data_IF_639883304907
#
_entry.id   IF_639883304907
#
_cell.length_a   1.000
_cell.length_b   1.000
_cell.length_c   1.000
_cell.angle_alpha   90.00
_cell.angle_beta   90.00
_cell.angle_gamma   90.00
#
_symmetry.space_group_name_H-M   'P 1'
#
loop_
_entity.id
_entity.type
_entity.pdbx_description
1 polymer ?
#
# COMPACT_ATOMS: atom_id res chain seq x y z
N UNK A 1 0.02 13.78 -1.08
CA UNK A 1 0.16 12.25 -0.69
C UNK A 1 -0.61 11.64 -1.98
N UNK A 2 -1.46 12.51 -2.68
CA UNK A 2 -2.13 11.31 -4.14
C UNK A 2 -0.91 11.38 -5.08
N UNK A 3 -0.31 12.36 -5.02
CA UNK A 3 0.83 12.29 -6.27
C UNK A 3 2.02 11.13 -6.03
N UNK A 4 2.28 11.05 -5.03
CA UNK A 4 3.16 10.23 -4.76
C UNK A 4 3.29 8.54 -4.46
N UNK A 5 1.33 8.41 -4.40
CA UNK A 5 1.15 6.86 -4.72
C UNK A 5 1.07 6.75 -5.90
N UNK A 6 0.71 7.52 -6.94
CA UNK A 6 0.30 7.83 -8.08
C UNK A 6 1.67 7.21 -9.11
N UNK A 7 3.19 8.13 -8.39
CA UNK A 7 3.90 7.90 -9.62
C UNK A 7 4.86 6.53 -8.83
N UNK A 8 4.52 5.92 -7.77
CA UNK A 8 4.93 4.09 -7.71
C UNK A 8 4.16 3.63 -8.52
N UNK A 9 2.76 3.49 -8.94
CA UNK A 9 1.71 2.79 -9.89
C UNK A 9 2.67 2.89 -10.93
N UNK A 10 2.70 4.17 -11.38
CA UNK A 10 3.46 4.76 -12.54
C UNK A 10 4.87 4.14 -13.48
N UNK A 11 6.04 3.33 -12.13
CA UNK A 11 7.33 3.27 -11.96
C UNK A 11 7.20 1.91 -12.52
N UNK A 12 6.27 1.03 -12.00
CA UNK A 12 6.02 -0.75 -12.44
C UNK A 12 5.56 -1.08 -14.12
N UNK A 13 5.01 -0.15 -14.70
CA UNK A 13 3.68 0.23 -16.10
C UNK A 13 5.00 0.03 -17.68
N UNK A 14 6.22 0.48 -17.22
CA UNK A 14 6.64 0.93 -18.39
C UNK A 14 7.26 -0.59 -19.27
N UNK A 15 7.27 -1.41 -19.31
CA UNK A 15 8.24 -2.90 -19.90
C UNK A 15 7.07 -4.05 -20.49
N UNK A 16 7.19 -4.40 -21.91
CA UNK A 16 6.09 -4.52 -22.89
C UNK A 16 6.15 -5.99 -22.84
N UNK A 17 6.79 -6.61 -22.37
CA UNK A 17 7.03 -7.62 -21.67
C UNK A 17 6.80 -7.95 -20.10
N UNK A 18 6.18 -7.92 -19.23
CA UNK A 18 5.88 -7.41 -18.10
C UNK A 18 4.41 -6.88 -17.36
N UNK A 19 3.74 -6.47 -18.14
CA UNK A 19 2.67 -5.87 -17.92
C UNK A 19 2.23 -6.17 -17.08
N UNK A 20 1.30 -7.53 -17.09
CA UNK A 20 0.79 -8.61 -16.15
C UNK A 20 1.61 -8.71 -14.58
N UNK A 21 2.77 -8.70 -14.92
CA UNK A 21 3.52 -9.11 -13.25
C UNK A 21 3.37 -8.60 -12.74
N UNK A 22 3.82 -7.05 -13.43
CA UNK A 22 4.56 -5.32 -12.82
C UNK A 22 2.91 -4.88 -12.34
N UNK A 23 1.51 -5.31 -13.17
CA UNK A 23 0.40 -4.56 -12.52
C UNK A 23 -0.20 -5.84 -11.32
N UNK A 24 0.36 -7.16 -11.60
CA UNK A 24 -0.03 -8.14 -10.61
C UNK A 24 0.58 -8.05 -8.83
N UNK A 25 1.98 -7.41 -9.45
CA UNK A 25 2.95 -7.07 -8.02
C UNK A 25 2.26 -5.70 -7.20
N UNK A 26 2.20 -4.70 -8.70
CA UNK A 26 1.15 -3.35 -7.87
C UNK A 26 -0.20 -3.38 -7.16
N UNK A 27 -1.08 -4.54 -7.70
CA UNK A 27 -2.22 -5.04 -6.65
C UNK A 27 -1.82 -5.22 -5.75
N UNK A 28 -0.98 -6.12 -5.74
CA UNK A 28 -0.03 -7.02 -3.97
C UNK A 28 -0.10 -5.79 -3.22
N UNK A 29 1.15 -5.16 -3.82
CA UNK A 29 1.86 -3.95 -2.91
C UNK A 29 0.03 -3.06 -2.71
N UNK A 30 -1.10 -2.88 -3.09
CA UNK A 30 -2.06 -1.95 -2.96
C UNK A 30 -3.25 -2.55 -1.88
N UNK A 31 -3.00 -3.76 -2.18
CA UNK A 31 -3.92 -4.79 -0.84
C UNK A 31 -3.02 -4.55 0.18
N UNK A 32 -1.71 -5.04 0.27
CA UNK A 32 -0.70 -4.61 1.53
C UNK A 32 -0.98 -3.22 1.95
N UNK A 33 -1.11 -2.38 1.25
CA UNK A 33 -1.06 -1.06 1.78
C UNK A 33 -2.46 -0.41 2.58
N UNK A 34 -3.48 -1.13 2.02
CA UNK A 34 -4.47 -1.26 1.89
C UNK A 34 -4.96 -1.58 3.74
N UNK A 35 -4.58 -2.75 3.78
CA UNK A 35 -4.62 -3.45 4.89
C UNK A 35 -4.11 -2.79 5.94
N UNK A 36 -2.59 -2.50 5.84
CA UNK A 36 -2.19 -1.92 7.15
C UNK A 36 -2.76 -0.62 7.43
N UNK A 37 -3.55 0.41 6.50
CA UNK A 37 -4.30 1.06 6.50
C UNK A 37 -5.39 1.09 7.28
N UNK A 38 -5.98 0.07 7.24
CA UNK A 38 -7.32 -0.70 7.96
C UNK A 38 -6.63 -0.60 9.32
N UNK A 39 -5.62 -1.78 9.83
CA UNK A 39 -4.81 -2.09 10.90
C UNK A 39 -4.79 -0.92 11.94
N UNK A 40 -3.97 -0.20 11.04
CA UNK A 40 -3.64 1.10 12.26
C UNK A 40 -4.95 1.91 12.24
N UNK A 41 -5.59 2.08 11.61
CA UNK A 41 -7.40 2.77 11.80
C UNK A 41 -8.05 2.07 13.28
N UNK A 42 -8.05 0.86 12.99
CA UNK A 42 -8.69 -0.03 14.07
C UNK A 42 -8.12 0.12 15.16
N UNK A 43 -6.32 -0.38 15.27
CA UNK A 43 -5.89 -0.15 16.57
C UNK A 43 -6.52 1.07 17.07
N UNK A 44 -6.22 2.43 16.08
CA UNK A 44 -6.29 3.98 16.64
C UNK A 44 -7.86 3.90 16.87
N UNK A 45 -8.94 3.33 16.68
CA UNK A 45 -10.53 2.92 17.55
C UNK A 45 -9.92 2.28 18.35
N UNK A 46 -9.54 0.93 18.96
CA UNK A 46 -9.58 0.69 19.93
C UNK A 46 -8.66 1.34 21.27
N UNK A 47 -8.19 2.45 20.69
CA UNK A 47 -7.65 3.27 21.67
C UNK A 47 -6.07 3.19 22.52
N UNK A 48 -5.41 1.83 21.40
CA UNK A 48 -4.30 1.68 21.37
C UNK A 48 -3.51 3.43 21.06
N UNK A 49 -2.43 2.99 21.94
CA UNK A 49 -1.36 3.98 22.11
C UNK A 49 -0.18 4.55 20.70
N UNK A 50 -0.22 5.63 20.25
CA UNK A 50 0.56 5.78 18.72
C UNK A 50 2.13 5.13 19.16
N UNK A 51 2.64 4.86 20.37
CA UNK A 51 4.20 3.99 20.56
C UNK A 51 3.78 2.98 20.26
N UNK A 52 2.95 2.23 20.63
CA UNK A 52 2.88 0.40 19.94
C UNK A 52 2.55 0.56 18.60
N UNK A 53 1.45 1.28 18.06
CA UNK A 53 1.17 1.25 16.74
C UNK A 53 2.64 1.92 15.75
N UNK A 54 3.23 2.84 15.95
CA UNK A 54 4.26 3.95 15.14
C UNK A 54 5.33 2.30 14.79
N UNK A 55 5.65 1.53 15.92
CA UNK A 55 6.90 0.70 15.60
C UNK A 55 6.37 -0.79 14.83
N UNK A 56 5.07 -1.27 15.31
CA UNK A 56 4.41 -2.32 14.35
C UNK A 56 4.14 -2.13 13.13
N UNK A 57 3.74 -0.89 12.65
CA UNK A 57 3.66 -0.44 11.26
C UNK A 57 5.44 0.00 10.40
N UNK A 58 6.01 0.53 10.95
CA UNK A 58 7.17 0.23 10.44
C UNK A 58 7.82 -0.95 10.10
N UNK A 59 7.66 -1.81 11.04
CA UNK A 59 8.01 -3.38 11.30
C UNK A 59 7.50 -4.13 10.12
N UNK A 60 5.97 -3.78 9.79
CA UNK A 60 5.30 -4.69 9.01
C UNK A 60 6.08 -4.07 7.19
N UNK A 61 6.40 -2.94 7.70
CA UNK A 61 7.16 -2.02 6.09
C UNK A 61 8.46 -2.91 5.91
N UNK A 62 9.30 -2.99 6.79
CA UNK A 62 10.57 -3.71 6.66
C UNK A 62 9.98 -5.04 6.02
N UNK A 63 9.41 -6.14 6.44
CA UNK A 63 9.00 -7.31 5.87
C UNK A 63 7.83 -7.35 4.80
N UNK A 64 7.33 -5.95 4.50
CA UNK A 64 6.56 -6.15 2.92
C UNK A 64 7.16 -6.51 1.81
N UNK A 65 8.38 -5.98 1.41
CA UNK A 65 8.97 -6.94 0.10
C UNK A 65 8.70 -8.22 0.28
N UNK A 66 9.03 -9.11 1.47
CA UNK A 66 8.93 -10.10 1.46
C UNK A 66 7.62 -11.05 0.95
N UNK A 67 6.34 -10.24 2.23
CA UNK A 67 5.06 -10.59 1.76
C UNK A 67 4.72 -10.27 0.36
N UNK A 68 5.07 -9.30 -0.32
CA UNK A 68 4.32 -9.20 -1.15
C UNK A 68 5.18 -10.09 -2.69
N UNK A 69 6.57 -10.19 -2.05
CA UNK A 69 7.12 -11.53 -3.16
C UNK A 69 6.62 -12.39 -3.22
N UNK A 70 6.23 -13.02 -1.94
CA UNK A 70 5.34 -14.09 -1.57
C UNK A 70 3.78 -14.32 -2.25
N UNK A 71 3.46 -13.07 -2.23
CA UNK A 71 2.05 -13.18 -3.07
C UNK A 71 1.61 -13.71 -4.50
N UNK A 72 2.87 -12.86 -5.16
CA UNK A 72 3.44 -12.94 -6.41
C UNK A 72 4.46 -13.97 -7.22
N UNK A 73 4.83 -14.79 -6.05
CA UNK A 73 5.87 -15.94 -5.88
C UNK A 73 5.65 -17.10 -7.55
N UNK A 74 4.80 -16.97 -7.79
CA UNK A 74 4.31 -18.59 -9.02
C UNK A 74 4.54 -17.59 -10.42
N UNK A 75 4.38 -15.92 -10.34
CA UNK A 75 4.61 -14.75 -11.18
C UNK A 75 5.98 -14.68 -11.42
N UNK A 76 6.56 -14.80 -10.57
CA UNK A 76 8.24 -14.13 -10.38
C UNK A 76 8.47 -15.66 -10.65
N UNK A 77 8.57 -16.63 -10.60
CA UNK A 77 8.82 -18.35 -11.00
C UNK A 77 8.74 -18.41 -12.67
N UNK A 78 7.87 -17.76 -13.19
CA UNK A 78 8.09 -17.78 -14.99
C UNK A 78 8.94 -16.73 -15.42
N UNK A 79 9.20 -15.89 -14.93
CA UNK A 79 10.33 -14.58 -14.94
C UNK A 79 11.85 -15.25 -15.68
N UNK A 80 12.39 -14.91 -16.47
CA UNK A 80 13.87 -15.02 -16.22
C UNK A 80 14.75 -14.42 -14.96
N UNK A 81 15.44 -15.37 -14.72
CA UNK A 81 16.29 -15.00 -13.08
C UNK A 81 16.72 -13.58 -13.64
N UNK A 82 17.73 -12.78 -14.87
CA UNK A 82 17.84 -11.20 -14.72
C UNK A 82 16.64 -10.24 -14.14
N UNK A 83 15.36 -10.88 -15.04
CA UNK A 83 13.97 -10.05 -15.08
C UNK A 83 13.86 -10.63 -13.48
N UNK A 84 13.52 -11.35 -12.93
CA UNK A 84 13.53 -11.24 -11.35
C UNK A 84 14.20 -10.42 -10.51
N UNK A 85 15.47 -10.71 -10.57
CA UNK A 85 16.11 -9.94 -9.78
C UNK A 85 16.04 -8.61 -9.67
N UNK A 86 15.71 -7.64 -11.34
CA UNK A 86 15.22 -6.24 -11.35
C UNK A 86 13.92 -6.53 -10.39
N UNK A 87 13.07 -7.37 -10.66
CA UNK A 87 11.74 -6.54 -10.13
C UNK A 87 11.49 -6.77 -8.59
N UNK A 88 12.51 -7.34 -7.70
CA UNK A 88 12.50 -7.80 -6.59
C UNK A 88 13.63 -6.27 -6.32
N UNK A 89 14.33 -5.90 -6.53
CA UNK A 89 15.01 -4.89 -6.75
C UNK A 89 14.08 -3.43 -6.03
N UNK A 90 13.44 -3.56 -7.35
CA UNK A 90 12.44 -2.53 -7.62
C UNK A 90 11.87 -2.76 -6.22
N UNK A 91 11.06 -3.31 -5.84
CA UNK A 91 9.75 -3.57 -5.13
C UNK A 91 10.59 -3.55 -3.80
N UNK A 92 12.00 -3.42 -3.22
CA UNK A 92 12.68 -2.95 -2.23
C UNK A 92 13.34 -1.41 -2.44
N UNK A 93 13.32 -0.83 -3.23
CA UNK A 93 12.94 0.43 -3.15
C UNK A 93 11.76 1.29 -3.02
N UNK A 94 10.88 0.68 -3.70
CA UNK A 94 9.57 0.80 -3.32
C UNK A 94 9.21 1.17 -1.70
N UNK A 95 9.56 0.20 -0.79
CA UNK A 95 9.30 0.01 0.41
C UNK A 95 10.02 0.76 1.56
N UNK A 96 11.26 0.91 0.79
CA UNK A 96 12.38 2.10 1.49
C UNK A 96 11.37 3.56 1.21
N UNK A 97 11.39 3.64 0.04
CA UNK A 97 10.44 5.12 -0.17
C UNK A 97 9.23 5.26 0.37
N UNK A 98 8.74 4.39 1.01
CA UNK A 98 6.89 4.04 1.75
C UNK A 98 7.20 5.42 2.99
N UNK A 99 8.72 4.51 4.18
CA UNK A 99 8.74 5.33 5.03
C UNK A 99 8.33 6.22 5.47
N UNK A 100 7.97 7.60 4.93
CA UNK A 100 7.43 8.87 5.38
C UNK A 100 6.04 8.45 4.91
N UNK A 101 5.60 8.05 4.13
CA UNK A 101 3.94 7.28 3.63
C UNK A 101 3.13 6.87 4.62
N UNK A 102 3.99 5.62 5.63
CA UNK A 102 3.21 4.80 6.81
C UNK A 102 3.55 5.35 7.94
N UNK A 103 4.87 6.22 7.91
CA UNK A 103 4.40 7.46 9.29
C UNK A 103 3.33 8.48 9.13
N UNK A 104 2.97 9.07 8.11
CA UNK A 104 2.19 9.82 7.42
C UNK A 104 0.89 9.33 7.94
N UNK A 105 0.85 8.25 7.38
CA UNK A 105 -0.89 7.21 7.65
C UNK A 105 -1.05 7.12 9.11
N UNK A 106 -0.31 6.54 9.98
CA UNK A 106 -0.26 6.21 11.40
C UNK A 106 -0.28 7.97 12.12
N UNK A 107 0.37 8.76 11.89
CA UNK A 107 0.00 10.29 12.08
C UNK A 107 -1.23 10.55 11.71
N UNK A 108 -1.69 10.60 10.81
CA UNK A 108 -3.33 10.96 10.42
C UNK A 108 -4.25 9.94 10.90
N UNK A 109 -3.83 8.54 11.14
CA UNK A 109 -5.23 7.96 11.90
C UNK A 109 -5.14 8.72 13.28
N UNK A 110 -4.24 9.46 14.15
CA UNK A 110 -4.54 9.14 15.36
C UNK A 110 -5.03 11.18 15.45
N UNK A 111 -5.27 11.51 14.03
CA UNK A 111 -5.99 13.02 14.25
C UNK A 111 -7.30 12.70 14.36
N UNK A 112 -7.58 11.15 13.92
CA UNK A 112 -9.37 11.15 13.90
C UNK A 112 -9.82 10.80 15.50
N UNK A 113 -10.91 11.00 15.55
CA UNK A 113 -11.61 10.72 17.01
C UNK A 113 -11.97 9.47 16.96
N UNK A 114 -11.80 8.87 18.18
CA UNK A 114 -12.53 7.29 18.43
C UNK A 114 -14.03 7.65 18.39
N UNK A 115 -14.57 6.77 18.07
CA UNK A 115 -16.29 6.58 17.64
C UNK A 115 -16.63 5.92 18.82
N UNK A 116 -17.44 6.20 19.21
CA UNK A 116 -18.36 5.44 20.49
C UNK A 116 -19.12 4.41 20.22
N UNK A 117 -19.57 4.40 18.68
CA UNK A 117 -20.64 3.25 18.60
C UNK A 117 -19.87 3.05 17.58
N UNK A 118 -19.83 1.23 17.53
CA UNK A 118 -19.15 0.28 17.09
C UNK A 118 -19.26 0.43 15.09
N UNK A 119 -20.86 1.08 14.97
CA UNK A 119 -21.26 0.74 13.36
C UNK A 119 -20.21 1.81 12.87
N UNK A 120 -19.97 3.17 13.76
CA UNK A 120 -19.47 4.29 13.48
C UNK A 120 -17.61 4.07 13.61
N UNK A 121 -16.83 3.16 14.33
CA UNK A 121 -15.71 2.62 13.75
C UNK A 121 -15.58 2.19 12.84
N UNK A 122 -16.79 0.75 12.45
CA UNK A 122 -16.78 0.60 10.73
C UNK A 122 -16.13 1.33 9.90
N UNK A 123 -17.25 2.28 9.93
CA UNK A 123 -17.69 3.71 8.42
C UNK A 123 -16.07 3.86 8.54
N UNK A 124 -15.23 4.59 9.86
CA UNK A 124 -14.46 5.34 9.23
C UNK A 124 -12.92 4.27 9.33
N UNK A 125 -12.77 3.31 9.47
CA UNK A 125 -12.13 2.34 9.39
C UNK A 125 -11.96 1.92 7.51
N UNK A 126 -13.45 1.31 7.21
CA UNK A 126 -13.57 1.51 5.55
C UNK A 126 -13.35 2.81 4.90
N UNK A 127 -13.54 3.68 5.59
CA UNK A 127 -13.62 5.09 4.43
C UNK A 127 -11.66 5.46 4.49
N UNK A 128 -11.23 5.07 6.01
CA UNK A 128 -9.77 4.65 5.68
C UNK A 128 -9.39 4.61 5.19
N UNK A 129 -9.38 3.16 5.06
CA UNK A 129 -8.97 2.03 3.93
C UNK A 129 -9.21 2.31 2.55
N UNK A 130 -10.17 2.86 2.30
CA UNK A 130 -10.92 3.08 1.21
C UNK A 130 -9.86 4.25 0.07
N UNK A 131 -9.60 5.19 0.90
CA UNK A 131 -8.53 6.31 1.10
C UNK A 131 -7.09 5.95 0.26
N UNK A 132 -6.87 5.12 0.84
CA UNK A 132 -5.61 4.50 0.23
C UNK A 132 -5.33 3.55 -0.69
N UNK A 133 -6.33 2.72 -0.89
CA UNK A 133 -6.90 1.69 -1.90
C UNK A 133 -7.51 2.57 -3.27
N UNK A 134 -7.72 3.78 -2.96
CA UNK A 134 -8.52 4.34 -4.19
C UNK A 134 -7.12 4.95 -4.83
N UNK A 135 -5.86 5.85 -4.04
CA UNK A 135 -5.02 6.23 -3.85
C UNK A 135 -4.13 5.75 -4.78
N UNK A 136 -4.20 4.31 -4.73
CA UNK A 136 -3.09 3.18 -5.85
C UNK A 136 -3.75 3.16 -6.96
N UNK A 137 -4.98 3.21 -7.28
CA UNK A 137 -5.61 3.41 -8.98
C UNK A 137 -6.42 4.75 -8.79
N UNK A 138 -5.70 5.52 -9.46
CA UNK A 138 -5.62 6.83 -9.80
C UNK A 138 -6.60 7.05 -11.02
N UNK A 139 -7.92 6.81 -10.82
CA UNK A 139 -8.87 7.02 -11.64
C UNK A 139 -8.71 7.73 -13.01
N UNK A 140 -8.41 6.75 -13.77
CA UNK A 140 -8.06 7.21 -15.42
C UNK A 140 -9.12 8.44 -15.26
N UNK A 141 -8.48 9.73 -15.19
CA UNK A 141 -9.31 10.83 -15.89
C UNK A 141 -10.10 10.43 -17.53
N UNK A 142 -11.52 10.47 -17.59
CA UNK A 142 -11.85 10.21 -19.08
C UNK A 142 -10.85 11.20 -19.33
N UNK A 143 -10.24 10.61 -20.41
CA UNK A 143 -9.48 10.89 -21.50
C UNK A 143 -10.74 11.58 -22.43
N UNK A 144 -10.53 12.96 -22.56
CA UNK A 144 -11.60 13.40 -23.40
C UNK A 144 -11.89 12.79 -24.82
N UNK A 145 -13.10 12.45 -24.94
CA UNK A 145 -13.40 12.26 -26.64
C UNK A 145 -14.32 13.31 -27.08
N UNK A 146 -13.86 14.50 -27.32
CA UNK A 146 -14.30 15.51 -28.53
C UNK A 146 -14.81 14.71 -29.23
#
# INVERSE_FOLDING_TARGET
MRILIAVLSLMLATTTYGQDADAEVGIEFCNWLSELARDVMAARQRSEPMSEILPFALDRLEHGPEVVAASVAEYLSILADDDREESLAKLEDIFEQMRPLVTGMVKGAYEIPVQALESNRRTVISEWEDQFFSSCYPDKEETEAD
#
